data_IF_308817670321
#
_entry.id   IF_308817670321
#
_cell.length_a   1.000
_cell.length_b   1.000
_cell.length_c   1.000
_cell.angle_alpha   90.00
_cell.angle_beta   90.00
_cell.angle_gamma   90.00
#
_symmetry.space_group_name_H-M   'P 1'
#
loop_
_entity.id
_entity.type
_entity.pdbx_description
1 polymer ?
#
# COMPACT_ATOMS: atom_id res chain seq x y z
N UNK A 1 19.43 -10.22 31.26
CA UNK A 1 18.28 -10.80 30.58
C UNK A 1 17.44 -9.26 30.01
N UNK A 2 17.80 -8.79 28.80
CA UNK A 2 17.11 -7.63 28.35
C UNK A 2 16.01 -8.08 27.49
N UNK A 3 15.10 -7.88 27.25
CA UNK A 3 13.35 -7.93 26.89
C UNK A 3 13.57 -6.80 26.05
N UNK A 4 14.29 -6.80 24.75
CA UNK A 4 14.35 -5.90 23.92
C UNK A 4 13.45 -5.50 22.50
N UNK A 5 12.49 -6.31 22.34
CA UNK A 5 12.08 -6.30 20.66
C UNK A 5 10.46 -6.58 20.83
N UNK A 6 9.59 -5.90 21.64
CA UNK A 6 8.00 -5.98 21.58
C UNK A 6 7.88 -4.24 21.07
N UNK A 7 8.53 -3.28 20.20
CA UNK A 7 7.60 -2.53 20.19
C UNK A 7 7.61 -1.43 18.94
N UNK A 8 8.61 -2.20 17.80
CA UNK A 8 9.02 -1.40 16.84
C UNK A 8 8.23 -0.69 15.63
N UNK A 9 6.93 -1.71 15.31
CA UNK A 9 6.44 -1.32 14.17
C UNK A 9 5.29 -0.15 14.16
N UNK A 10 5.59 0.73 14.72
CA UNK A 10 4.38 1.79 14.72
C UNK A 10 4.06 2.50 13.62
N UNK A 11 5.46 2.50 12.50
CA UNK A 11 5.58 3.46 11.28
C UNK A 11 5.90 1.79 10.40
N UNK A 12 5.18 2.18 9.12
CA UNK A 12 5.51 1.27 7.66
C UNK A 12 5.96 2.46 6.82
N UNK A 13 6.18 1.60 5.73
CA UNK A 13 6.83 1.73 4.71
C UNK A 13 6.12 1.94 3.21
N UNK A 14 5.98 2.88 2.74
CA UNK A 14 5.33 2.84 1.42
C UNK A 14 6.04 3.33 0.08
N UNK A 15 5.97 3.06 -1.09
CA UNK A 15 6.98 3.51 -2.20
C UNK A 15 6.00 3.21 -3.20
N UNK A 16 5.97 4.49 -4.01
CA UNK A 16 5.04 4.79 -5.56
C UNK A 16 5.20 3.52 -6.15
N UNK A 17 6.63 3.58 -6.62
CA UNK A 17 6.89 2.38 -7.80
C UNK A 17 6.40 1.03 -7.59
N UNK A 18 6.81 0.16 -6.31
CA UNK A 18 6.02 -0.41 -5.57
C UNK A 18 4.64 -0.97 -5.39
N UNK A 19 3.92 -0.04 -5.24
CA UNK A 19 2.34 0.40 -4.64
C UNK A 19 1.04 -0.42 -6.49
N UNK A 20 0.71 -1.72 -5.89
CA UNK A 20 -0.21 -1.81 -7.66
C UNK A 20 -0.84 -1.31 -7.80
N UNK A 21 -1.70 0.45 -7.84
CA UNK A 21 -1.78 0.73 -8.47
C UNK A 21 -1.93 2.08 -9.06
N UNK A 22 -0.66 2.25 -9.22
CA UNK A 22 -0.11 3.61 -9.82
C UNK A 22 0.29 2.57 -11.61
N UNK A 23 -0.21 3.67 -12.67
CA UNK A 23 -0.25 3.08 -14.25
C UNK A 23 1.10 2.08 -14.49
N UNK A 24 2.30 2.89 -14.09
CA UNK A 24 3.57 1.74 -14.41
C UNK A 24 3.27 -0.08 -13.19
N UNK A 25 2.50 0.07 -12.38
CA UNK A 25 2.48 -1.06 -11.97
C UNK A 25 1.07 -1.82 -12.57
N UNK A 26 0.13 -0.85 -13.18
CA UNK A 26 -0.64 -2.08 -14.10
C UNK A 26 -0.32 -2.96 -14.64
N UNK A 27 -0.09 -4.30 -14.78
CA UNK A 27 0.10 -5.39 -15.28
C UNK A 27 -1.38 -5.48 -16.05
N UNK A 28 -1.59 -5.81 -17.43
CA UNK A 28 -2.66 -6.00 -17.84
C UNK A 28 -3.78 -6.73 -16.75
N UNK A 29 -4.90 -6.18 -17.00
CA UNK A 29 -5.99 -7.12 -16.03
C UNK A 29 -5.89 -8.24 -15.04
N UNK A 30 -4.14 -7.83 -14.07
CA UNK A 30 -3.82 -8.90 -13.17
C UNK A 30 -4.90 -8.48 -11.97
N UNK A 31 -5.15 -10.27 -11.22
CA UNK A 31 -5.80 -10.06 -9.81
C UNK A 31 -5.47 -9.32 -9.05
N UNK A 32 -3.79 -9.13 -8.96
CA UNK A 32 -3.71 -7.99 -7.63
C UNK A 32 -3.68 -6.67 -8.08
N UNK A 33 -3.88 -6.04 -9.05
CA UNK A 33 -4.44 -4.91 -9.39
C UNK A 33 -5.70 -4.67 -8.02
N UNK A 34 -6.39 -5.40 -8.21
CA UNK A 34 -7.75 -4.95 -7.33
C UNK A 34 -7.77 -5.74 -5.81
N UNK A 35 -8.03 -5.39 -4.91
CA UNK A 35 -8.53 -5.70 -3.21
C UNK A 35 -7.22 -5.59 -2.49
N UNK A 36 -7.52 -5.77 -1.35
CA UNK A 36 -6.92 -4.98 0.05
C UNK A 36 -5.59 -5.52 0.18
N UNK A 37 -5.52 -7.04 -0.02
CA UNK A 37 -4.71 -8.06 0.34
C UNK A 37 -3.02 -7.70 -0.43
N UNK A 38 -3.13 -7.41 -1.68
CA UNK A 38 -2.04 -7.17 -2.25
C UNK A 38 -1.44 -5.63 -2.18
N UNK A 39 -2.58 -4.55 -1.81
CA UNK A 39 -1.76 -3.51 -1.36
C UNK A 39 -1.45 -3.44 -0.01
N UNK A 40 -1.81 -4.46 1.03
CA UNK A 40 -1.08 -4.68 2.20
C UNK A 40 0.19 -5.52 2.16
N UNK A 41 0.61 -6.22 1.06
CA UNK A 41 1.48 -7.09 1.08
C UNK A 41 2.77 -6.03 0.67
N UNK A 42 2.57 -5.32 0.01
CA UNK A 42 3.18 -4.14 -0.85
C UNK A 42 4.27 -3.14 0.08
N UNK A 43 2.96 -3.23 0.74
CA UNK A 43 3.71 -2.08 2.23
C UNK A 43 4.12 -3.11 3.38
N UNK A 44 4.02 -4.01 3.59
CA UNK A 44 4.48 -5.07 4.35
C UNK A 44 5.74 -5.29 3.87
N UNK A 45 6.17 -5.35 2.02
CA UNK A 45 7.55 -5.90 1.63
C UNK A 45 8.22 -4.58 1.83
N UNK A 46 7.87 -3.15 1.09
CA UNK A 46 8.61 -1.95 1.43
C UNK A 46 8.97 -1.67 3.10
N UNK A 47 8.28 -1.91 3.74
CA UNK A 47 8.42 -2.04 5.02
C UNK A 47 9.71 -3.09 5.83
N UNK A 48 9.84 -4.26 5.37
CA UNK A 48 10.96 -4.81 5.53
C UNK A 48 12.18 -4.56 5.12
N UNK A 49 12.09 -4.10 3.59
CA UNK A 49 13.27 -3.93 2.53
C UNK A 49 14.00 -2.62 3.39
N UNK A 50 13.40 -1.42 3.98
CA UNK A 50 13.49 -0.45 4.71
C UNK A 50 13.56 -0.32 5.92
N UNK A 51 13.60 -1.22 6.92
CA UNK A 51 13.92 -1.48 8.17
C UNK A 51 15.08 -2.85 8.36
N UNK A 52 16.01 -1.81 9.22
CA UNK A 52 16.56 -3.09 9.82
C UNK A 52 15.96 -3.93 10.85
N UNK A 53 16.17 -5.19 10.04
CA UNK A 53 14.98 -6.40 11.32
C UNK A 53 15.57 -7.66 10.55
N UNK A 54 15.51 -8.64 11.95
CA UNK A 54 16.07 -10.34 11.66
C UNK A 54 15.47 -11.09 10.47
N UNK A 55 13.99 -10.70 10.14
CA UNK A 55 13.31 -11.54 9.04
C UNK A 55 13.74 -11.06 7.53
N UNK A 56 14.82 -9.67 7.22
CA UNK A 56 15.02 -9.45 6.27
C UNK A 56 16.40 -9.57 6.06
N UNK A 57 17.28 -10.36 4.74
CA UNK A 57 18.66 -10.56 4.52
C UNK A 57 18.59 -9.25 3.22
N UNK A 58 19.18 -8.16 3.71
CA UNK A 58 19.44 -7.40 2.32
C UNK A 58 20.46 -8.04 1.01
N UNK A 59 21.07 -8.81 1.91
CA UNK A 59 22.30 -9.06 1.06
C UNK A 59 21.59 -10.69 0.17
N UNK A 60 20.64 -11.14 0.11
CA UNK A 60 19.87 -11.82 -0.38
C UNK A 60 18.41 -11.74 -0.86
N UNK A 61 18.34 -10.72 -0.39
CA UNK A 61 17.00 -10.07 -0.80
C UNK A 61 15.52 -10.92 -0.45
N UNK A 62 15.88 -11.83 0.89
CA UNK A 62 15.54 -12.37 1.60
C UNK A 62 14.60 -12.29 2.63
N UNK A 63 12.78 -12.01 2.12
CA UNK A 63 12.63 -12.33 3.55
C UNK A 63 11.43 -13.33 4.30
N UNK A 64 12.29 -13.62 5.22
CA UNK A 64 11.80 -14.88 5.74
C UNK A 64 10.61 -14.75 6.82
N UNK A 65 8.93 -15.48 6.62
CA UNK A 65 8.20 -14.95 7.45
C UNK A 65 8.09 -15.06 8.94
N UNK A 66 8.86 -14.53 9.51
CA UNK A 66 9.26 -15.04 10.88
C UNK A 66 7.95 -13.88 11.80
N UNK A 67 8.94 -14.05 12.89
CA UNK A 67 8.00 -13.47 14.30
C UNK A 67 7.28 -12.00 13.70
N UNK A 68 7.86 -11.34 13.54
CA UNK A 68 7.98 -9.43 13.33
C UNK A 68 7.33 -9.55 12.20
N UNK A 69 7.44 -10.21 10.89
CA UNK A 69 6.68 -10.17 9.40
C UNK A 69 4.64 -10.71 9.75
N UNK A 70 5.00 -11.75 10.98
CA UNK A 70 3.55 -12.29 11.30
C UNK A 70 3.07 -11.19 12.38
N UNK A 71 3.79 -10.36 12.94
CA UNK A 71 3.08 -9.59 13.53
C UNK A 71 2.42 -8.63 13.41
N UNK A 72 3.23 -7.96 12.07
CA UNK A 72 2.78 -6.75 11.21
C UNK A 72 1.36 -7.18 10.51
N UNK A 73 2.10 -8.14 9.79
CA UNK A 73 0.99 -8.66 9.01
C UNK A 73 -0.65 -8.89 10.04
N UNK A 74 -0.59 -9.53 10.86
CA UNK A 74 -1.66 -9.43 11.86
C UNK A 74 -2.19 -8.24 12.71
N UNK A 75 -1.37 -7.41 13.00
CA UNK A 75 -2.16 -5.88 13.24
C UNK A 75 -2.84 -5.26 11.53
N UNK A 76 -2.07 -5.05 10.53
CA UNK A 76 -2.60 -4.78 9.46
C UNK A 76 -4.04 -5.87 9.16
N UNK A 77 -4.70 -6.61 9.32
CA UNK A 77 -5.47 -7.69 9.60
C UNK A 77 -5.57 -8.53 7.94
N UNK A 78 -4.54 -8.72 7.77
CA UNK A 78 -4.10 -10.10 6.57
C UNK A 78 -4.05 -11.03 6.79
N UNK A 79 -4.27 -11.21 8.50
CA UNK A 79 -4.38 -12.91 9.12
C UNK A 79 -5.85 -13.15 9.91
N UNK A 80 -6.84 -12.76 10.06
CA UNK A 80 -8.01 -12.37 10.65
C UNK A 80 -9.03 -12.52 10.03
N UNK A 81 -9.60 -14.07 10.11
CA UNK A 81 -10.98 -14.53 9.40
C UNK A 81 -10.90 -14.70 8.04
N UNK A 82 -11.99 -16.06 8.34
CA UNK A 82 -12.16 -16.41 6.68
C UNK A 82 -11.08 -16.94 5.81
N UNK A 83 -11.10 -16.49 4.77
CA UNK A 83 -10.43 -16.61 3.46
C UNK A 83 -8.53 -16.08 3.43
N UNK A 84 -8.84 -15.08 4.51
CA UNK A 84 -7.18 -14.17 4.68
C UNK A 84 -6.16 -14.83 4.52
N UNK A 85 -5.74 -16.05 4.99
CA UNK A 85 -4.64 -16.33 5.13
C UNK A 85 -4.78 -16.87 3.76
N UNK A 86 -5.75 -17.34 3.12
CA UNK A 86 -5.58 -18.34 1.47
C UNK A 86 -5.50 -16.68 0.87
N UNK A 87 -5.87 -15.75 0.78
CA UNK A 87 -6.43 -14.64 0.19
C UNK A 87 -4.32 -13.89 0.00
N UNK A 88 -3.97 -13.71 1.25
CA UNK A 88 -2.35 -13.40 1.12
C UNK A 88 -1.43 -14.94 0.53
N UNK A 89 -1.49 -16.08 0.88
CA UNK A 89 -0.59 -16.50 0.23
C UNK A 89 -1.09 -16.43 -1.83
N UNK A 90 -2.43 -17.00 -1.74
CA UNK A 90 -2.76 -16.42 -3.64
C UNK A 90 -2.30 -15.00 -4.28
N UNK A 91 -1.99 -14.43 -3.13
CA UNK A 91 -1.34 -12.42 -3.30
C UNK A 91 0.15 -12.72 -3.67
N UNK A 92 0.55 -13.15 -2.76
CA UNK A 92 2.20 -13.88 -2.79
C UNK A 92 2.28 -14.82 -3.89
N UNK A 93 2.02 -15.94 -4.39
CA UNK A 93 1.68 -16.19 -5.09
C UNK A 93 1.70 -15.21 -6.70
N UNK A 94 0.75 -14.65 -6.32
CA UNK A 94 0.26 -13.65 -7.82
C UNK A 94 1.86 -12.53 -8.03
N UNK A 95 2.63 -12.26 -7.03
CA UNK A 95 3.77 -11.28 -7.02
C UNK A 95 5.16 -11.96 -8.06
N UNK A 96 4.73 -13.70 -7.88
CA UNK A 96 5.27 -14.27 -8.52
C UNK A 96 5.45 -14.03 -9.88
N UNK A 97 3.92 -14.36 -10.66
CA UNK A 97 3.24 -14.58 -11.86
C UNK A 97 3.93 -13.45 -12.78
N UNK A 98 3.77 -11.83 -12.00
CA UNK A 98 3.06 -10.83 -12.28
C UNK A 98 3.85 -10.32 -12.94
N UNK A 99 4.67 -9.65 -13.79
CA UNK A 99 5.43 -8.29 -14.40
C UNK A 99 4.62 -6.92 -14.62
N UNK A 100 5.39 -5.79 -14.48
CA UNK A 100 4.55 -4.88 -14.81
C UNK A 100 5.91 -3.47 -15.41
N UNK A 101 5.47 -3.04 -16.05
CA UNK A 101 6.39 -1.77 -16.65
C UNK A 101 6.58 -0.70 -16.04
N UNK A 102 7.71 -0.88 -15.50
CA UNK A 102 8.49 0.81 -14.62
C UNK A 102 7.91 1.76 -15.06
N UNK A 103 8.30 3.29 -14.13
CA UNK A 103 8.79 4.47 -14.80
C UNK A 103 9.04 4.82 -15.88
N UNK A 104 10.65 4.26 -15.86
CA UNK A 104 11.60 3.99 -16.81
C UNK A 104 11.43 3.04 -18.01
N UNK A 105 9.90 3.04 -18.51
CA UNK A 105 9.45 1.42 -19.00
C UNK A 105 10.27 0.38 -19.54
N UNK A 106 10.88 -0.12 -18.05
CA UNK A 106 11.59 -1.24 -18.01
C UNK A 106 10.34 -2.48 -17.41
N UNK A 107 10.23 -3.60 -17.74
CA UNK A 107 9.78 -4.96 -16.96
C UNK A 107 9.90 -5.29 -15.76
N UNK A 108 9.33 -5.39 -14.83
CA UNK A 108 10.06 -5.53 -13.75
C UNK A 108 9.18 -7.04 -13.24
N UNK A 109 9.55 -7.18 -12.32
CA UNK A 109 9.30 -8.96 -11.81
C UNK A 109 9.49 -9.14 -10.71
N UNK A 110 8.23 -8.70 -9.47
CA UNK A 110 8.91 -8.55 -7.99
C UNK A 110 9.52 -9.76 -7.02
N UNK A 111 8.99 -10.83 -7.47
CA UNK A 111 9.59 -12.01 -6.93
C UNK A 111 10.03 -12.72 -7.90
N UNK A 112 11.72 -13.33 -7.42
CA UNK A 112 12.39 -14.42 -8.08
C UNK A 112 12.02 -15.81 -7.39
N UNK A 113 12.15 -15.41 -6.59
CA UNK A 113 11.37 -17.04 -5.73
C UNK A 113 10.58 -16.84 -4.28
N UNK A 114 9.72 -17.85 -4.38
CA UNK A 114 9.56 -18.31 -2.79
C UNK A 114 9.16 -19.62 -2.86
N UNK A 115 9.14 -20.14 -1.34
CA UNK A 115 8.85 -21.41 -0.91
C UNK A 115 7.11 -21.69 -0.60
N UNK A 116 6.60 -20.38 -0.36
CA UNK A 116 5.37 -20.01 -0.31
C UNK A 116 4.43 -20.94 -1.06
N UNK A 117 3.22 -21.94 -0.58
CA UNK A 117 2.19 -22.65 -1.86
C UNK A 117 1.11 -22.79 -1.43
N UNK A 118 -0.14 -22.83 -2.01
CA UNK A 118 -1.09 -22.84 -1.41
C UNK A 118 -1.13 -23.71 -0.44
N UNK A 119 -2.62 -23.98 0.40
CA UNK A 119 -2.84 -24.98 1.16
C UNK A 119 -1.99 -24.90 2.28
N UNK A 120 -0.80 -24.52 2.13
CA UNK A 120 0.37 -24.24 3.27
C UNK A 120 0.33 -23.75 4.25
N UNK A 121 0.82 -23.71 5.57
CA UNK A 121 1.19 -22.85 6.46
C UNK A 121 2.51 -21.64 5.51
N UNK A 122 2.54 -20.31 5.62
CA UNK A 122 3.03 -19.01 4.97
C UNK A 122 4.32 -19.23 6.12
N UNK A 123 4.19 -19.53 7.29
CA UNK A 123 5.21 -19.00 8.70
C UNK A 123 6.43 -20.26 8.53
N UNK A 124 7.31 -18.76 8.44
CA UNK A 124 9.23 -19.49 8.31
C UNK A 124 9.32 -20.10 6.83
N UNK A 125 8.61 -19.55 5.88
CA UNK A 125 8.07 -19.41 4.66
C UNK A 125 8.85 -18.35 4.16
N UNK A 126 9.91 -18.25 2.96
CA UNK A 126 10.56 -17.16 2.43
C UNK A 126 10.27 -16.78 1.38
N UNK A 127 10.53 -15.60 1.12
CA UNK A 127 10.26 -15.00 -0.47
C UNK A 127 11.67 -14.07 -0.86
N UNK A 128 11.84 -14.20 -2.05
CA UNK A 128 13.41 -13.57 -2.70
C UNK A 128 12.45 -12.50 -3.53
N UNK A 129 13.16 -11.38 -3.13
CA UNK A 129 12.67 -10.49 -4.14
C UNK A 129 13.89 -10.01 -5.71
N UNK A 130 13.32 -9.64 -6.43
CA UNK A 130 14.71 -9.19 -7.56
C UNK A 130 15.32 -7.45 -6.96
N UNK A 131 16.47 -7.60 -7.45
CA UNK A 131 17.27 -6.54 -7.22
C UNK A 131 16.42 -5.14 -7.55
N UNK A 132 15.65 -5.33 -8.86
CA UNK A 132 14.82 -4.12 -9.25
C UNK A 132 13.85 -4.18 -8.58
N UNK A 133 13.14 -5.12 -7.86
CA UNK A 133 11.81 -4.17 -7.20
C UNK A 133 12.11 -4.61 -5.95
N UNK A 134 13.28 -4.71 -5.74
CA UNK A 134 14.18 -4.28 -4.36
C UNK A 134 14.31 -2.13 -4.09
N UNK A 135 14.99 -2.45 -5.62
CA UNK A 135 15.28 -0.79 -5.62
C UNK A 135 13.77 0.53 -5.76
N UNK A 136 12.83 -0.52 -6.35
CA UNK A 136 11.62 1.00 -6.66
C UNK A 136 11.09 0.60 -5.17
N UNK A 137 10.93 -0.30 -4.62
CA UNK A 137 10.72 -0.04 -3.02
C UNK A 137 11.79 0.58 -1.43
N UNK A 138 12.97 0.84 -2.70
CA UNK A 138 13.71 1.87 -1.57
C UNK A 138 13.69 2.87 -2.38
N UNK A 139 12.95 3.73 -3.29
CA UNK A 139 13.40 4.86 -3.75
C UNK A 139 12.21 5.48 -3.36
N UNK A 140 12.77 6.42 -2.61
CA UNK A 140 12.00 7.76 -1.49
C UNK A 140 10.90 6.77 -0.69
N UNK A 141 10.90 5.94 0.09
CA UNK A 141 9.79 5.28 0.83
C UNK A 141 9.85 6.49 1.63
N UNK A 142 8.12 6.38 1.72
CA UNK A 142 7.38 6.88 2.87
C UNK A 142 7.28 6.22 3.97
N UNK A 143 6.99 7.24 4.98
CA UNK A 143 6.54 6.61 6.36
C UNK A 143 4.62 6.70 6.58
N UNK A 144 4.45 5.47 6.79
CA UNK A 144 2.88 5.79 6.75
C UNK A 144 2.34 4.73 8.26
N UNK A 145 1.84 5.69 8.87
CA UNK A 145 1.04 4.65 10.39
C UNK A 145 0.83 3.60 10.63
N UNK A 146 1.08 2.62 11.10
CA UNK A 146 0.49 1.30 11.53
C UNK A 146 -0.93 1.84 11.81
N UNK A 147 -1.17 2.62 12.29
CA UNK A 147 -2.52 2.84 13.09
C UNK A 147 -3.45 3.33 11.92
N UNK A 148 -2.93 4.10 11.48
CA UNK A 148 -4.16 4.56 10.06
C UNK A 148 -4.28 3.49 8.94
N UNK A 149 -3.66 2.66 8.75
CA UNK A 149 -3.08 1.30 7.83
C UNK A 149 -4.58 0.34 8.56
N UNK A 150 -4.32 -0.14 9.97
CA UNK A 150 -5.21 -0.47 10.56
C UNK A 150 -6.39 -0.07 10.49
N UNK A 151 -6.94 1.43 10.36
CA UNK A 151 -7.72 1.89 10.80
C UNK A 151 -8.85 1.98 9.34
N UNK A 152 -8.25 1.40 8.49
CA UNK A 152 -8.79 1.33 6.75
C UNK A 152 -9.34 -0.21 6.88
N UNK A 153 -10.01 -0.80 8.10
CA UNK A 153 -9.91 -2.18 7.73
C UNK A 153 -11.48 -2.09 6.78
N UNK A 154 -12.31 -2.90 6.09
CA UNK A 154 -13.22 -2.97 5.89
C UNK A 154 -13.60 -2.66 3.99
N UNK A 155 -12.54 -2.06 3.34
CA UNK A 155 -11.91 -1.64 1.92
C UNK A 155 -10.62 -1.35 1.42
N UNK A 156 -10.37 -1.65 0.22
CA UNK A 156 -9.32 -1.34 -0.46
C UNK A 156 -9.16 0.42 -0.65
N UNK A 157 -10.48 0.81 -1.16
CA UNK A 157 -10.30 2.44 -1.35
C UNK A 157 -9.66 3.28 -0.36
N UNK A 158 -10.25 3.14 1.03
CA UNK A 158 -9.47 4.10 2.08
C UNK A 158 -8.19 3.85 2.12
N UNK A 159 -7.65 2.84 1.98
CA UNK A 159 -6.03 2.22 2.04
C UNK A 159 -5.46 3.42 0.90
N UNK A 160 -6.34 3.13 -0.23
CA UNK A 160 -5.66 3.59 -1.53
C UNK A 160 -5.52 5.30 -0.99
N UNK A 161 -6.37 6.09 -0.41
CA UNK A 161 -6.88 7.47 -0.47
C UNK A 161 -5.68 7.63 0.72
N UNK A 162 -5.35 6.93 1.52
CA UNK A 162 -4.19 7.00 2.69
C UNK A 162 -2.80 6.67 2.22
N UNK A 163 -2.62 5.83 0.87
CA UNK A 163 -1.80 5.66 0.27
C UNK A 163 -1.28 7.14 -0.37
N UNK A 164 -2.48 7.97 -1.18
CA UNK A 164 -2.02 8.94 -1.89
C UNK A 164 -1.95 9.88 -1.41
N UNK A 165 -2.43 10.36 -0.02
CA UNK A 165 -1.67 11.25 0.73
C UNK A 165 -0.71 11.02 1.42
N UNK A 166 0.03 10.01 1.43
CA UNK A 166 1.34 9.85 2.11
C UNK A 166 2.35 9.58 0.79
N UNK A 167 2.06 9.20 -0.58
CA UNK A 167 3.04 9.55 -1.25
C UNK A 167 3.08 10.84 -1.87
N UNK A 168 1.47 11.78 -2.00
CA UNK A 168 2.00 12.56 -2.99
C UNK A 168 1.14 14.11 -2.22
N UNK A 169 0.72 13.78 -1.43
CA UNK A 169 -0.06 15.57 -0.17
C UNK A 169 1.68 16.13 0.14
N UNK A 170 1.96 17.33 -0.27
CA UNK A 170 2.93 18.45 -0.08
C UNK A 170 2.53 18.53 1.23
N UNK A 171 3.51 19.04 2.17
CA UNK A 171 3.63 19.35 3.78
C UNK A 171 2.82 20.81 3.64
N UNK A 172 2.55 21.18 2.62
CA UNK A 172 2.15 22.98 2.43
C UNK A 172 1.04 23.28 1.48
N UNK A 173 1.02 22.39 0.79
CA UNK A 173 -0.06 22.57 -0.46
C UNK A 173 -1.70 21.59 0.19
N UNK A 174 -2.39 21.55 -1.03
CA UNK A 174 -3.25 20.45 -1.41
C UNK A 174 -3.25 19.59 -2.38
N UNK A 175 -3.27 18.23 -1.85
CA UNK A 175 -3.42 17.49 -3.45
C UNK A 175 -4.79 17.42 -3.73
N UNK A 176 -4.98 17.56 -5.18
CA UNK A 176 -6.41 17.62 -5.62
C UNK A 176 -6.56 16.69 -6.53
N UNK A 177 -7.74 15.79 -6.55
CA UNK A 177 -7.47 14.60 -7.67
C UNK A 177 -8.95 15.23 -8.24
N UNK A 178 -8.74 15.44 -8.94
CA UNK A 178 -10.38 15.99 -9.94
C UNK A 178 -11.49 14.62 -9.95
N UNK A 179 -12.53 15.19 -10.25
CA UNK A 179 -13.60 13.46 -10.66
C UNK A 179 -13.22 12.68 -11.37
N UNK A 180 -12.58 13.42 -12.64
CA UNK A 180 -12.04 12.52 -13.97
C UNK A 180 -11.24 11.93 -13.36
N UNK A 181 -10.12 11.91 -12.98
CA UNK A 181 -8.97 11.41 -12.72
C UNK A 181 -9.08 10.32 -11.43
N UNK A 182 -10.21 10.53 -10.62
CA UNK A 182 -9.96 9.77 -9.22
C UNK A 182 -10.83 8.46 -9.96
N UNK A 183 -12.01 8.23 -11.19
CA UNK A 183 -11.99 7.20 -11.54
C UNK A 183 -10.86 6.26 -11.84
N UNK A 184 -10.05 7.05 -12.62
CA UNK A 184 -8.98 6.44 -13.07
C UNK A 184 -7.85 5.62 -12.21
N UNK A 185 -7.54 6.62 -10.92
CA UNK A 185 -6.34 6.67 -10.01
C UNK A 185 -7.30 5.33 -9.05
N UNK A 186 -8.27 5.44 -8.71
CA UNK A 186 -9.30 4.51 -7.36
C UNK A 186 -9.95 3.85 -8.83
N UNK A 187 -9.40 2.73 -9.11
CA UNK A 187 -10.52 1.65 -9.93
C UNK A 187 -11.70 1.29 -8.88
N UNK A 188 -12.43 1.53 -9.00
CA UNK A 188 -13.65 0.36 -8.25
C UNK A 188 -13.37 -0.70 -8.63
N UNK A 189 -13.73 -2.05 -7.83
CA UNK A 189 -13.79 -3.14 -8.33
C UNK A 189 -14.04 -3.51 -9.57
N UNK A 190 -13.06 -3.98 -10.51
CA UNK A 190 -13.11 -3.95 -12.18
C UNK A 190 -13.80 -3.07 -12.98
N UNK A 191 -15.14 -2.70 -12.60
CA UNK A 191 -15.42 -1.76 -14.04
C UNK A 191 -16.91 -0.16 -12.79
N UNK A 192 -16.70 -0.42 -12.04
CA UNK A 192 -17.67 0.57 -11.82
C UNK A 192 -17.25 1.79 -11.01
N UNK A 193 -17.76 3.32 -11.48
CA UNK A 193 -16.97 4.74 -10.90
C UNK A 193 -17.12 4.30 -9.12
N UNK A 194 -16.59 4.29 -8.39
CA UNK A 194 -16.88 4.37 -6.65
C UNK A 194 -18.27 5.75 -6.44
N UNK A 195 -19.12 5.30 -6.05
CA UNK A 195 -20.44 6.34 -5.63
C UNK A 195 -19.65 7.40 -4.84
N UNK A 196 -20.28 8.74 -5.03
CA UNK A 196 -20.25 9.55 -4.40
C UNK A 196 -20.23 9.30 -2.29
N UNK A 197 -21.48 8.74 -2.28
CA UNK A 197 -21.73 7.71 -1.23
C UNK A 197 -20.63 6.96 -0.67
N UNK A 198 -20.08 6.03 -1.54
CA UNK A 198 -18.95 5.72 -0.60
C UNK A 198 -17.59 6.16 -0.59
N UNK A 199 -17.55 7.03 -1.32
CA UNK A 199 -16.03 8.14 -1.16
C UNK A 199 -16.53 8.53 0.15
N UNK A 200 -17.86 9.23 0.40
CA UNK A 200 -18.11 10.29 1.47
C UNK A 200 -18.18 9.34 2.64
N UNK A 201 -18.50 8.16 3.06
CA UNK A 201 -18.40 7.33 4.10
C UNK A 201 -16.83 6.95 4.12
N UNK A 202 -15.94 6.56 3.23
CA UNK A 202 -14.56 6.26 2.80
C UNK A 202 -13.49 7.51 4.32
N UNK A 203 -14.08 9.06 3.36
CA UNK A 203 -13.15 10.25 4.00
C UNK A 203 -13.38 10.58 5.03
N UNK A 204 -14.56 10.36 5.52
CA UNK A 204 -15.13 10.92 7.06
C UNK A 204 -14.79 9.68 7.80
N UNK A 205 -14.52 7.93 7.42
CA UNK A 205 -13.66 7.54 8.21
C UNK A 205 -12.10 7.88 8.20
N UNK A 206 -11.57 8.29 7.26
CA UNK A 206 -10.29 8.33 7.30
C UNK A 206 -9.85 9.40 7.97
N UNK A 207 -10.93 10.66 8.16
CA UNK A 207 -11.07 11.81 9.27
C UNK A 207 -10.73 11.38 10.60
N UNK A 208 -11.48 10.28 11.02
CA UNK A 208 -11.76 9.38 12.36
C UNK A 208 -10.46 8.75 12.71
N UNK A 209 -9.98 8.42 11.80
CA UNK A 209 -8.88 7.38 12.56
C UNK A 209 -7.57 7.63 12.81
N UNK A 210 -7.51 8.97 11.56
CA UNK A 210 -5.59 9.78 11.76
C UNK A 210 -6.01 11.65 11.96
N UNK A 211 -4.85 11.88 12.38
CA UNK A 211 -4.94 13.15 12.32
C UNK A 211 -3.81 13.96 11.50
N UNK A 212 -3.23 13.44 11.09
CA UNK A 212 -2.13 14.02 9.84
C UNK A 212 -2.39 14.40 8.22
N UNK A 213 -3.95 14.12 7.79
CA UNK A 213 -4.45 14.81 6.72
C UNK A 213 -5.87 14.82 6.89
N UNK A 214 -6.66 15.90 6.28
CA UNK A 214 -7.76 16.19 6.39
C UNK A 214 -8.41 15.95 4.86
N UNK A 215 -9.53 14.81 4.66
CA UNK A 215 -9.49 14.08 3.34
C UNK A 215 -11.09 14.98 2.70
N UNK A 216 -11.26 15.83 1.85
CA UNK A 216 -12.65 16.05 1.71
C UNK A 216 -13.09 16.54 0.38
N UNK A 217 -14.54 16.35 -0.10
CA UNK A 217 -14.90 16.34 -1.25
C UNK A 217 -15.76 17.65 -2.08
N UNK A 218 -15.09 17.78 -2.96
CA UNK A 218 -15.86 19.14 -3.66
C UNK A 218 -16.96 18.83 -4.36
N UNK A 219 -17.33 19.33 -5.17
CA UNK A 219 -18.14 18.97 -6.54
C UNK A 219 -17.23 19.10 -7.46
N UNK A 220 -15.91 19.05 -7.32
CA UNK A 220 -14.91 19.39 -8.65
C UNK A 220 -13.94 18.00 -8.62
N UNK A 221 -13.95 17.79 -7.21
CA UNK A 221 -12.97 16.37 -7.02
C UNK A 221 -12.85 16.14 -5.58
N UNK A 222 -11.89 15.42 -5.03
CA UNK A 222 -10.98 15.12 -3.74
C UNK A 222 -10.52 16.00 -3.89
N UNK A 223 -10.21 16.96 -2.09
CA UNK A 223 -8.97 17.75 -2.17
C UNK A 223 -8.66 16.69 -0.27
N UNK A 224 -6.99 16.08 -0.35
CA UNK A 224 -6.69 16.54 0.44
C UNK A 224 -5.42 17.53 0.85
N UNK A 225 -5.56 17.38 2.48
CA UNK A 225 -4.41 18.54 2.78
C UNK A 225 -3.68 18.02 3.93
N UNK A 226 -2.91 18.40 4.79
CA UNK A 226 -1.86 18.34 5.88
C UNK A 226 -3.08 18.82 7.20
N UNK A 227 -3.49 18.21 8.02
CA UNK A 227 -3.74 18.52 9.10
C UNK A 227 -3.68 19.90 9.64
N UNK A 228 -4.63 20.97 10.45
CA UNK A 228 -4.29 22.13 11.16
C UNK A 228 -4.27 23.49 9.95
N UNK A 229 -3.85 22.58 8.03
CA UNK A 229 -3.85 23.22 7.63
C UNK A 229 -4.90 24.41 7.11
N UNK A 230 -5.31 25.62 7.05
CA UNK A 230 -6.29 26.36 5.97
C UNK A 230 -6.53 26.12 5.05
N UNK A 231 -8.12 25.86 4.60
CA UNK A 231 -8.15 25.94 3.33
C UNK A 231 -7.57 26.99 2.43
N UNK A 232 -7.21 26.92 1.07
CA UNK A 232 -6.29 27.90 0.18
C UNK A 232 -6.37 27.13 -1.24
N UNK A 233 -7.55 27.73 -2.40
CA UNK A 233 -7.09 27.47 -3.56
C UNK A 233 -5.78 27.78 -4.18
N UNK A 234 -5.03 28.78 -3.87
CA UNK A 234 -3.85 29.05 -4.60
C UNK A 234 -2.76 27.93 -4.53
N UNK A 235 -2.12 27.07 -3.61
CA UNK A 235 -1.89 26.29 -3.14
C UNK A 235 -2.32 24.57 -3.49
N UNK A 236 -2.43 23.92 -4.43
CA UNK A 236 -2.70 23.30 -4.96
C UNK A 236 -2.11 22.61 -6.39
N UNK A 237 -1.46 20.82 -5.75
CA UNK A 237 -1.03 20.45 -6.54
C UNK A 237 -2.14 19.26 -7.30
N UNK A 238 -1.82 19.34 -8.47
CA UNK A 238 -2.87 18.20 -9.09
C UNK A 238 -2.76 16.82 -9.17
N UNK A 239 -2.57 15.60 -9.19
CA UNK A 239 -3.32 14.68 -9.20
C UNK A 239 -3.36 14.12 -10.70
N UNK A 240 -2.58 14.01 -12.09
CA UNK A 240 -3.19 13.56 -13.17
C UNK A 240 -3.27 12.25 -13.25
N UNK A 241 -4.66 11.19 -14.11
CA UNK A 241 -4.18 10.04 -14.39
C UNK A 241 -3.39 10.09 -15.83
N UNK A 242 -2.33 9.75 -16.16
CA UNK A 242 -1.68 9.86 -17.80
C UNK A 242 -2.61 9.21 -18.36
#
# INVERSE_FOLDING_TARGET
>A
MDNGIATGFGILYVAEEAYPLIPYVRGNEHPLAFGRTPRLLSILFTTFVNTQNADYNGKTRTLTIGKDVRQVARRMGMLTGGCGRQNTVTSIIGYQDITFTSRDGKEIKPIEETNIVQGESWNEKTITFTWEYVRLMSREPKEIPLSAVVGTSGGSLSLDLLVFATLYCPEQKELYISRNNLYKIVPGTSTETVSTKHLTVSLTKLNQIQKIWVFSLTRAGLVIRPYGMPPKAENRVQLIAE
#
